data_IF_620065384260
#
_entry.id   IF_620065384260
#
_cell.length_a   1.000
_cell.length_b   1.000
_cell.length_c   1.000
_cell.angle_alpha   90.00
_cell.angle_beta   90.00
_cell.angle_gamma   90.00
#
_symmetry.space_group_name_H-M   'P 1'
#
loop_
_entity.id
_entity.type
_entity.pdbx_description
1 polymer ?
#
# COMPACT_ATOMS: atom_id res chain seq x y z
N UNK A 1 -12.12 -31.41 4.21
CA UNK A 1 -11.21 -30.62 5.09
C UNK A 1 -11.53 -29.22 5.44
N UNK A 2 -11.43 -29.43 7.29
CA UNK A 2 -11.79 -28.25 7.96
C UNK A 2 -10.95 -27.05 7.78
N UNK A 3 -11.49 -25.90 6.73
CA UNK A 3 -10.64 -24.45 6.94
C UNK A 3 -10.40 -24.00 8.33
N UNK A 4 -9.22 -23.87 8.91
CA UNK A 4 -8.18 -23.74 10.02
C UNK A 4 -8.37 -22.10 10.00
N UNK A 5 -9.21 -21.21 11.22
CA UNK A 5 -9.11 -19.92 10.93
C UNK A 5 -7.77 -19.67 11.51
N UNK A 6 -6.92 -18.39 11.12
CA UNK A 6 -5.61 -18.28 11.21
C UNK A 6 -5.37 -16.93 12.03
N UNK A 7 -6.37 -15.82 11.85
CA UNK A 7 -6.38 -14.69 12.78
C UNK A 7 -7.74 -14.10 12.35
N UNK A 8 -8.25 -13.34 13.35
CA UNK A 8 -9.54 -12.29 13.66
C UNK A 8 -8.68 -11.23 13.76
N UNK A 9 -9.20 -10.27 13.00
CA UNK A 9 -9.69 -9.05 13.09
C UNK A 9 -10.60 -7.95 13.01
N UNK A 10 -11.34 -7.26 14.07
CA UNK A 10 -12.34 -6.81 14.04
C UNK A 10 -11.69 -4.58 13.91
N UNK A 11 -12.57 -4.15 13.54
CA UNK A 11 -12.26 -2.77 13.16
C UNK A 11 -13.17 -2.02 14.03
N UNK A 12 -12.06 -1.76 15.50
CA UNK A 12 -12.08 -1.12 16.67
C UNK A 12 -11.85 -0.21 16.42
N UNK A 13 -12.40 1.60 15.87
CA UNK A 13 -12.10 2.99 16.37
C UNK A 13 -11.62 2.65 17.71
N UNK A 14 -10.65 2.61 18.28
CA UNK A 14 -10.30 2.64 19.73
C UNK A 14 -10.24 4.19 19.98
N UNK A 15 -11.02 5.24 19.55
CA UNK A 15 -11.30 6.90 19.64
C UNK A 15 -12.27 6.90 20.85
N UNK A 16 -12.14 6.64 22.16
CA UNK A 16 -12.70 6.87 23.26
C UNK A 16 -13.21 8.58 23.35
N UNK A 17 -13.48 9.03 22.32
CA UNK A 17 -14.29 10.34 22.02
C UNK A 17 -15.41 10.32 21.32
N UNK A 18 -16.62 10.43 22.95
CA UNK A 18 -18.51 10.05 22.15
C UNK A 18 -18.80 11.10 21.08
N UNK A 19 -19.16 10.86 20.23
CA UNK A 19 -20.15 11.27 19.20
C UNK A 19 -20.17 10.74 17.81
N UNK A 20 -19.45 9.87 17.69
CA UNK A 20 -19.67 9.32 16.15
C UNK A 20 -20.22 7.59 16.15
N UNK A 21 -21.32 7.77 15.07
CA UNK A 21 -22.08 6.56 15.05
C UNK A 21 -21.32 5.50 14.42
N UNK A 22 -20.00 5.36 14.50
CA UNK A 22 -19.31 4.13 13.76
C UNK A 22 -19.51 2.62 14.59
N UNK A 23 -20.47 2.40 14.84
CA UNK A 23 -20.29 0.85 15.45
C UNK A 23 -19.77 -0.44 14.09
N UNK A 24 -18.79 -0.15 13.23
CA UNK A 24 -18.51 -0.82 12.81
C UNK A 24 -17.53 -2.52 13.47
N UNK A 25 -19.58 -2.99 12.96
CA UNK A 25 -19.21 -4.36 13.54
C UNK A 25 -18.67 -4.95 12.39
N UNK A 26 -17.66 -5.04 11.90
CA UNK A 26 -16.91 -5.69 10.97
C UNK A 26 -16.25 -6.78 11.05
N UNK A 27 -15.55 -7.67 11.08
CA UNK A 27 -14.52 -8.82 11.28
C UNK A 27 -14.07 -9.06 9.98
N UNK A 28 -12.85 -9.28 10.16
CA UNK A 28 -11.87 -9.83 8.72
C UNK A 28 -11.43 -11.04 9.72
N UNK A 29 -12.20 -12.42 8.97
CA UNK A 29 -11.54 -13.68 9.48
C UNK A 29 -10.33 -14.00 8.25
N UNK A 30 -9.27 -14.20 8.80
CA UNK A 30 -8.38 -14.96 7.51
C UNK A 30 -8.71 -16.65 7.71
N UNK A 31 -8.37 -17.15 6.75
CA UNK A 31 -8.12 -18.42 6.72
C UNK A 31 -6.95 -19.31 5.91
N UNK A 32 -6.95 -20.39 6.55
CA UNK A 32 -5.47 -20.75 6.22
C UNK A 32 -5.52 -21.58 4.45
N UNK A 33 -6.14 -21.54 3.89
CA UNK A 33 -6.71 -22.02 2.64
C UNK A 33 -7.33 -20.98 1.56
N UNK A 34 -8.30 -20.20 1.93
CA UNK A 34 -9.90 -19.27 1.45
C UNK A 34 -9.31 -18.07 1.56
N UNK A 35 -8.39 -17.76 1.97
CA UNK A 35 -7.71 -16.41 2.12
C UNK A 35 -8.69 -15.62 3.44
N UNK A 36 -9.90 -14.42 3.02
CA UNK A 36 -10.20 -13.56 4.19
C UNK A 36 -11.62 -13.53 3.54
N UNK A 37 -12.01 -13.40 4.93
CA UNK A 37 -13.73 -13.40 4.82
C UNK A 37 -13.84 -12.23 5.82
N UNK A 38 -14.80 -11.24 5.20
CA UNK A 38 -15.69 -10.43 5.80
C UNK A 38 -16.73 -10.53 6.59
N UNK A 39 -17.30 -10.51 7.60
CA UNK A 39 -18.45 -10.63 8.38
C UNK A 39 -18.71 -9.54 8.88
N UNK A 40 -20.37 -9.49 8.67
CA UNK A 40 -20.93 -8.07 9.46
C UNK A 40 -21.76 -8.75 10.82
N UNK A 41 -21.83 -8.30 11.62
CA UNK A 41 -22.56 -8.63 13.16
C UNK A 41 -23.65 -7.68 12.75
N UNK A 42 -25.22 -8.43 12.76
CA UNK A 42 -26.18 -8.07 12.20
C UNK A 42 -26.79 -7.81 13.81
N UNK A 43 -27.05 -6.72 14.81
CA UNK A 43 -27.46 -6.41 16.10
C UNK A 43 -28.97 -6.71 16.18
N UNK A 44 -29.91 -6.52 15.20
CA UNK A 44 -31.29 -7.09 15.06
C UNK A 44 -31.72 -8.56 14.92
N UNK A 45 -30.86 -9.23 14.10
CA UNK A 45 -31.17 -10.85 14.05
C UNK A 45 -29.97 -11.76 14.90
N UNK A 46 -29.39 -10.71 15.82
CA UNK A 46 -28.47 -11.36 16.70
C UNK A 46 -27.53 -12.62 15.63
N UNK A 47 -27.13 -12.56 14.48
CA UNK A 47 -26.41 -13.42 13.98
C UNK A 47 -25.12 -12.46 13.10
N UNK A 48 -23.88 -13.37 12.64
CA UNK A 48 -23.03 -12.75 11.73
C UNK A 48 -23.61 -13.13 10.35
N UNK A 49 -23.11 -12.33 9.57
CA UNK A 49 -23.60 -12.38 8.19
C UNK A 49 -21.76 -12.24 7.35
N UNK A 50 -22.32 -13.08 6.37
CA UNK A 50 -20.63 -13.40 5.18
C UNK A 50 -21.05 -11.83 4.32
N UNK A 51 -20.03 -11.01 4.23
CA UNK A 51 -20.36 -9.88 3.45
C UNK A 51 -19.74 -9.79 2.09
N UNK A 52 -18.48 -10.38 1.83
CA UNK A 52 -17.95 -10.68 1.60
C UNK A 52 -16.83 -11.59 0.97
N UNK A 53 -15.72 -12.29 0.17
CA UNK A 53 -14.84 -12.75 0.23
C UNK A 53 -13.70 -12.52 -1.20
N UNK A 54 -12.52 -12.98 -0.50
CA UNK A 54 -11.77 -12.82 -1.50
C UNK A 54 -11.53 -13.71 -2.39
N UNK A 55 -11.43 -13.07 -3.93
CA UNK A 55 -11.61 -14.49 -4.97
C UNK A 55 -10.43 -14.90 -4.97
N UNK A 56 -9.73 -15.27 -4.15
CA UNK A 56 -7.91 -15.51 -4.67
C UNK A 56 -7.79 -16.82 -3.45
N UNK A 57 -7.42 -17.70 -3.63
CA UNK A 57 -6.78 -18.49 -2.44
C UNK A 57 -5.58 -18.23 -2.02
N UNK A 58 -5.52 -17.74 -0.74
CA UNK A 58 -4.01 -17.45 -0.22
C UNK A 58 -4.40 -18.05 0.94
N UNK A 59 -2.77 -18.50 1.68
CA UNK A 59 -2.27 -18.53 2.91
C UNK A 59 -2.39 -17.30 3.60
N UNK A 60 -3.39 -17.43 4.26
CA UNK A 60 -3.07 -15.51 4.61
C UNK A 60 -2.99 -16.10 6.32
N UNK A 61 -1.71 -15.21 6.93
CA UNK A 61 -1.34 -15.78 8.26
C UNK A 61 -1.77 -14.70 9.39
N UNK A 62 -2.02 -13.25 8.97
CA UNK A 62 -2.46 -12.37 9.60
C UNK A 62 -2.99 -11.42 9.04
N UNK A 63 -4.10 -10.42 9.44
CA UNK A 63 -4.57 -9.03 8.73
C UNK A 63 -4.86 -7.99 9.62
N UNK A 64 -5.03 -7.11 9.41
CA UNK A 64 -5.31 -5.81 9.99
C UNK A 64 -6.13 -4.73 9.02
N UNK A 65 -7.66 -3.99 9.49
CA UNK A 65 -7.77 -2.80 8.61
C UNK A 65 -6.91 -1.59 9.11
N UNK A 66 -6.95 -1.19 8.05
CA UNK A 66 -6.11 -0.04 7.81
C UNK A 66 -6.91 1.65 7.80
N UNK A 67 -8.29 0.90 7.52
CA UNK A 67 -9.34 2.21 7.69
C UNK A 67 -10.54 1.11 7.58
N UNK A 68 -11.68 2.18 7.28
CA UNK A 68 -13.02 2.07 7.24
C UNK A 68 -12.72 1.50 5.29
N UNK A 69 -12.26 1.03 4.46
CA UNK A 69 -11.95 0.62 3.53
C UNK A 69 -11.21 -0.70 2.99
N UNK A 70 -10.25 -0.39 3.73
CA UNK A 70 -8.23 -0.91 3.67
C UNK A 70 -8.28 -1.57 4.50
N UNK A 71 -8.49 -3.50 4.12
CA UNK A 71 -7.48 -4.33 4.64
C UNK A 71 -6.37 -4.44 4.26
N UNK A 72 -5.42 -4.69 5.59
CA UNK A 72 -3.99 -5.10 4.83
C UNK A 72 -3.38 -6.70 5.60
N UNK A 73 -2.98 -6.53 4.89
CA UNK A 73 -2.68 -8.78 4.66
C UNK A 73 -1.33 -9.43 4.70
N UNK A 74 -1.05 -10.19 5.24
CA UNK A 74 0.42 -11.00 5.30
C UNK A 74 -0.28 -12.77 5.01
N UNK A 75 0.71 -13.29 4.21
CA UNK A 75 1.13 -14.83 4.02
C UNK A 75 1.92 -15.29 4.53
N UNK A 76 1.88 -16.53 4.54
CA UNK A 76 2.67 -17.83 5.04
C UNK A 76 3.84 -17.53 4.39
N UNK A 77 3.94 -16.99 3.18
CA UNK A 77 5.26 -16.81 2.03
C UNK A 77 5.96 -15.39 1.98
N UNK A 78 5.59 -14.65 2.80
CA UNK A 78 6.14 -13.15 3.19
C UNK A 78 5.29 -12.35 2.33
N UNK A 79 3.97 -12.77 0.99
CA UNK A 79 3.36 -11.96 0.46
C UNK A 79 2.71 -10.89 1.68
N UNK A 80 2.96 -9.64 1.21
CA UNK A 80 1.81 -8.48 1.81
C UNK A 80 0.86 -8.10 0.90
N UNK A 81 -0.10 -7.69 1.26
CA UNK A 81 -1.06 -7.32 0.70
C UNK A 81 -2.08 -6.03 0.74
N UNK A 82 -2.39 -5.06 -0.13
CA UNK A 82 -3.85 -3.92 0.43
C UNK A 82 -4.73 -4.40 -0.38
N UNK A 83 -6.16 -4.95 0.73
CA UNK A 83 -6.97 -4.89 -0.15
C UNK A 83 -8.21 -3.82 0.12
N UNK A 84 -8.96 -3.27 -0.61
CA UNK A 84 -9.92 -2.46 -0.38
C UNK A 84 -11.49 -3.08 -1.03
N UNK A 85 -12.16 -2.72 0.13
CA UNK A 85 -13.59 -3.26 -0.16
C UNK A 85 -14.47 -2.37 -1.42
N UNK A 86 -15.06 -3.03 -2.16
CA UNK A 86 -15.96 -2.28 -3.28
C UNK A 86 -17.35 -2.50 -3.12
N UNK A 87 -18.17 -1.89 -3.75
CA UNK A 87 -19.60 -2.56 -3.87
C UNK A 87 -19.40 -3.47 -5.50
N UNK A 88 -20.09 -4.39 -5.11
CA UNK A 88 -19.92 -5.41 -6.39
C UNK A 88 -20.69 -4.78 -7.44
N UNK A 89 -21.66 -4.08 -7.31
CA UNK A 89 -22.45 -3.38 -8.52
C UNK A 89 -21.89 -2.16 -9.48
N UNK A 90 -21.01 -1.88 -8.63
CA UNK A 90 -20.82 -0.22 -9.11
C UNK A 90 -18.79 -0.31 -8.97
N UNK A 91 -18.14 -1.49 -8.37
CA UNK A 91 -16.82 -1.42 -8.38
C UNK A 91 -16.36 -0.26 -7.81
N UNK A 92 -17.29 0.78 -6.84
CA UNK A 92 -16.72 2.11 -6.07
C UNK A 92 -16.77 1.23 -4.41
N UNK A 93 -15.53 2.46 -4.20
CA UNK A 93 -14.79 2.10 -2.93
C UNK A 93 -16.53 2.63 -1.76
N UNK A 94 -16.55 1.54 -1.06
CA UNK A 94 -17.71 1.99 -0.50
C UNK A 94 -17.73 2.15 1.46
N UNK A 95 -17.31 3.09 2.05
CA UNK A 95 -17.19 3.37 3.29
C UNK A 95 -18.14 2.79 4.38
N UNK A 96 -18.00 2.19 5.30
CA UNK A 96 -18.55 1.48 6.34
C UNK A 96 -19.56 1.91 6.88
N UNK A 97 -19.27 3.60 7.18
CA UNK A 97 -20.39 4.41 7.16
C UNK A 97 -21.25 4.30 7.06
N UNK A 98 -21.63 3.92 6.03
CA UNK A 98 -22.61 3.96 5.01
C UNK A 98 -23.54 2.77 4.54
N UNK A 99 -22.79 1.32 4.91
CA UNK A 99 -23.70 0.49 4.88
C UNK A 99 -24.63 0.25 6.04
N UNK A 100 -26.10 0.75 5.72
CA UNK A 100 -26.88 0.52 5.79
C UNK A 100 -27.70 -0.74 6.53
N UNK A 101 -28.39 -0.90 7.53
CA UNK A 101 -29.64 -1.87 7.81
C UNK A 101 -29.85 -2.87 6.41
N UNK A 102 -30.29 -2.15 5.41
CA UNK A 102 -31.06 -2.34 3.88
C UNK A 102 -30.04 -3.24 3.34
N UNK A 103 -28.82 -2.91 3.35
CA UNK A 103 -27.82 -3.28 2.71
C UNK A 103 -27.02 -4.77 2.88
N UNK A 104 -27.90 -5.87 3.37
CA UNK A 104 -27.57 -7.13 3.88
C UNK A 104 -27.95 -7.92 2.75
N UNK A 105 -28.23 -7.51 1.28
CA UNK A 105 -28.32 -8.18 0.03
C UNK A 105 -27.40 -7.76 -1.06
N UNK A 106 -26.24 -7.02 -0.61
CA UNK A 106 -25.70 -5.71 -1.53
C UNK A 106 -24.15 -6.86 -0.75
N UNK A 107 -23.74 -7.67 -2.42
CA UNK A 107 -22.47 -8.62 -1.76
C UNK A 107 -21.25 -7.64 -2.27
N UNK A 108 -20.32 -7.58 -0.98
CA UNK A 108 -19.15 -6.67 -1.38
C UNK A 108 -18.00 -7.55 -2.29
N UNK A 109 -17.22 -6.84 -2.99
CA UNK A 109 -15.93 -7.43 -3.40
C UNK A 109 -14.84 -7.19 -2.50
N UNK A 110 -13.83 -7.93 -2.13
CA UNK A 110 -12.73 -8.20 -1.86
C UNK A 110 -11.82 -7.60 -3.44
N UNK A 111 -11.13 -6.13 -3.36
CA UNK A 111 -10.21 -5.62 -4.29
C UNK A 111 -8.79 -5.87 -3.95
N UNK A 112 -7.81 -6.48 -4.58
CA UNK A 112 -6.33 -6.34 -4.43
C UNK A 112 -6.36 -5.13 -4.95
N UNK A 113 -5.67 -4.19 -4.25
CA UNK A 113 -4.75 -3.02 -5.15
C UNK A 113 -3.36 -2.34 -4.68
N UNK A 114 -2.91 -3.74 -3.84
CA UNK A 114 -1.42 -3.83 -3.61
C UNK A 114 -0.59 -5.02 -3.08
N UNK A 115 0.42 -5.72 -4.13
CA UNK A 115 0.81 -7.09 -3.76
C UNK A 115 2.67 -6.42 -3.26
N UNK A 116 3.30 -7.27 -2.73
CA UNK A 116 4.65 -7.36 -2.68
C UNK A 116 5.42 -8.01 -1.92
N UNK A 117 6.34 -9.28 -2.60
CA UNK A 117 7.00 -10.36 -1.68
C UNK A 117 8.06 -9.71 -1.08
N UNK A 118 7.96 -10.44 0.11
CA UNK A 118 9.46 -9.61 1.07
C UNK A 118 10.28 -10.71 1.56
N UNK A 119 10.19 -11.72 1.35
CA UNK A 119 10.80 -13.10 0.58
C UNK A 119 11.19 -14.15 2.31
N UNK A 120 10.91 -13.10 3.30
CA UNK A 120 11.28 -13.41 4.82
C UNK A 120 10.19 -13.89 5.21
N UNK A 121 9.68 -14.99 6.21
CA UNK A 121 8.76 -15.36 7.09
C UNK A 121 8.58 -14.34 7.95
N UNK A 122 7.69 -13.92 8.02
CA UNK A 122 6.87 -12.87 9.03
C UNK A 122 5.87 -13.26 10.28
N UNK A 123 5.85 -12.83 11.21
CA UNK A 123 5.43 -13.45 12.03
C UNK A 123 3.81 -12.57 12.53
N UNK A 124 4.32 -11.15 12.68
CA UNK A 124 3.25 -10.54 13.16
C UNK A 124 3.46 -8.79 12.00
N UNK A 125 1.78 -8.68 12.39
CA UNK A 125 1.40 -7.17 11.84
C UNK A 125 0.79 -6.24 12.91
N UNK A 126 1.71 -5.34 13.18
CA UNK A 126 1.18 -4.04 13.64
C UNK A 126 1.22 -2.96 13.16
N UNK A 127 0.25 -1.84 13.03
CA UNK A 127 -0.31 -0.29 12.66
C UNK A 127 -0.27 0.40 14.03
N UNK A 128 0.29 1.36 13.59
CA UNK A 128 0.33 2.57 13.86
C UNK A 128 -0.19 3.93 13.07
N UNK A 129 -0.82 4.62 13.57
CA UNK A 129 -1.74 5.51 12.96
C UNK A 129 -0.98 7.41 13.47
N UNK A 130 -0.21 7.78 12.54
CA UNK A 130 0.09 9.59 13.16
C UNK A 130 -0.60 10.26 12.43
N UNK A 131 -0.68 11.18 12.99
CA UNK A 131 -1.25 12.34 11.95
C UNK A 131 -0.22 13.35 12.23
N UNK A 132 0.14 14.08 10.85
CA UNK A 132 0.85 14.85 10.33
C UNK A 132 1.24 16.74 10.68
N UNK A 133 1.52 17.13 10.96
CA UNK A 133 1.50 18.42 11.33
C UNK A 133 0.14 19.40 10.70
N UNK A 134 0.32 18.89 9.22
CA UNK A 134 -0.95 19.30 8.40
C UNK A 134 -2.61 18.75 8.30
N UNK A 135 -2.24 17.74 9.77
CA UNK A 135 -3.59 17.20 10.02
C UNK A 135 -4.04 15.96 9.10
N UNK A 136 -2.77 15.54 8.09
CA UNK A 136 -3.04 14.08 7.29
C UNK A 136 -2.91 13.05 8.25
N UNK A 137 -3.45 12.23 7.34
CA UNK A 137 -3.45 10.57 8.30
C UNK A 137 -2.53 9.98 7.44
N UNK A 138 -1.09 9.74 8.58
CA UNK A 138 -0.20 8.96 8.02
C UNK A 138 0.16 7.20 8.67
N UNK A 139 -0.26 6.16 7.80
CA UNK A 139 -0.58 4.68 8.38
C UNK A 139 0.69 3.95 7.98
N UNK A 140 1.23 3.57 8.77
CA UNK A 140 2.52 2.81 8.96
C UNK A 140 2.24 1.38 9.33
N UNK A 141 2.69 0.51 8.84
CA UNK A 141 2.38 -0.82 9.02
C UNK A 141 3.48 -1.46 9.22
N UNK A 142 3.85 -1.96 10.39
CA UNK A 142 5.35 -2.68 10.92
C UNK A 142 5.18 -4.26 10.57
N UNK A 143 6.22 -5.08 10.12
CA UNK A 143 6.03 -6.81 10.25
C UNK A 143 7.64 -7.03 10.53
N UNK A 144 7.43 -7.93 11.63
CA UNK A 144 9.12 -8.40 11.68
C UNK A 144 9.06 -9.80 10.90
N UNK A 145 10.26 -10.08 11.06
CA UNK A 145 10.84 -11.45 10.50
C UNK A 145 11.12 -12.18 11.99
N UNK A 146 11.30 -13.64 11.62
CA UNK A 146 11.84 -14.00 12.51
C UNK A 146 13.84 -14.11 12.70
N UNK A 147 13.94 -13.46 12.02
CA UNK A 147 15.35 -13.33 11.57
C UNK A 147 15.56 -11.70 12.32
N UNK A 148 14.38 -11.19 12.63
CA UNK A 148 14.97 -9.76 13.51
C UNK A 148 14.72 -8.63 12.71
N UNK A 149 14.25 -8.66 11.13
CA UNK A 149 14.43 -7.33 10.45
C UNK A 149 12.66 -7.13 10.69
N UNK A 150 12.81 -5.68 10.14
CA UNK A 150 11.52 -4.99 10.28
C UNK A 150 11.06 -4.16 8.72
N UNK A 151 10.46 -4.53 8.19
CA UNK A 151 9.89 -3.84 7.14
C UNK A 151 8.63 -2.63 7.83
N UNK A 152 8.76 -1.72 7.29
CA UNK A 152 7.88 -0.78 7.35
C UNK A 152 6.73 -0.65 5.70
N UNK A 153 5.52 -0.65 6.15
CA UNK A 153 4.95 0.21 5.41
C UNK A 153 4.24 1.23 5.03
N UNK A 154 4.31 2.23 4.44
CA UNK A 154 3.63 3.37 4.61
C UNK A 154 3.25 3.59 3.76
N UNK A 155 1.24 4.16 3.80
CA UNK A 155 0.21 4.25 3.48
C UNK A 155 0.75 6.02 3.10
N UNK A 156 0.53 6.51 1.85
CA UNK A 156 0.92 7.98 1.69
C UNK A 156 0.43 8.41 0.60
N UNK A 157 -0.53 9.89 0.77
CA UNK A 157 -0.97 10.33 -0.84
C UNK A 157 0.29 11.15 -0.87
N UNK A 158 0.26 10.63 -2.40
CA UNK A 158 0.98 11.46 -2.77
C UNK A 158 0.33 11.89 -4.23
N UNK A 159 0.97 13.24 -4.99
CA UNK A 159 0.48 13.60 -6.54
C UNK A 159 0.75 13.12 -7.21
N UNK A 160 -0.45 12.73 -8.65
CA UNK A 160 -0.21 12.02 -9.47
C UNK A 160 1.46 12.52 -10.12
N UNK A 161 2.07 13.71 -10.27
CA UNK A 161 3.22 13.98 -10.83
C UNK A 161 4.52 13.19 -10.03
N UNK A 162 4.40 13.02 -8.48
CA UNK A 162 4.88 12.62 -7.67
C UNK A 162 4.90 10.71 -8.04
N UNK A 163 4.21 10.53 -8.08
CA UNK A 163 3.63 8.73 -8.59
C UNK A 163 4.43 8.53 -9.59
N UNK A 164 4.25 9.75 -10.86
CA UNK A 164 5.05 9.44 -12.38
C UNK A 164 6.57 9.32 -11.99
N UNK A 165 6.80 10.36 -11.03
CA UNK A 165 8.39 10.27 -10.78
C UNK A 165 8.85 9.24 -10.51
N UNK A 166 8.31 8.61 -9.34
CA UNK A 166 8.65 7.27 -8.81
C UNK A 166 8.83 6.04 -9.31
N UNK A 167 7.66 6.46 -10.45
CA UNK A 167 7.07 5.04 -11.05
C UNK A 167 8.50 4.74 -12.29
N UNK A 168 8.58 6.07 -12.76
CA UNK A 168 9.98 6.32 -13.91
C UNK A 168 11.18 5.89 -13.49
N UNK A 169 11.39 6.40 -12.30
CA UNK A 169 12.58 6.00 -11.29
C UNK A 169 12.81 4.57 -11.42
N UNK A 170 11.77 4.31 -10.80
CA UNK A 170 11.95 2.57 -10.54
C UNK A 170 12.18 1.98 -11.78
N UNK A 171 11.60 2.35 -13.09
CA UNK A 171 11.64 1.94 -13.86
C UNK A 171 13.18 2.05 -14.62
N UNK A 172 14.01 3.10 -14.57
CA UNK A 172 15.42 3.58 -14.89
C UNK A 172 16.02 2.48 -14.37
N UNK A 173 15.95 2.89 -13.01
CA UNK A 173 17.18 2.11 -11.52
C UNK A 173 17.17 0.86 -12.37
N UNK A 174 15.98 0.13 -12.32
CA UNK A 174 16.14 -1.30 -12.53
C UNK A 174 16.56 -1.60 -14.00
N UNK A 175 16.86 -1.17 -14.93
CA UNK A 175 17.85 -1.03 -16.15
C UNK A 175 18.91 -0.51 -15.91
N UNK A 176 19.34 0.19 -15.21
CA UNK A 176 20.85 0.93 -14.39
C UNK A 176 21.87 0.00 -14.29
N UNK A 177 22.89 0.02 -14.72
CA UNK A 177 23.93 -1.07 -14.36
C UNK A 177 24.68 -0.94 -12.66
N UNK A 178 24.55 0.39 -12.06
CA UNK A 178 24.85 0.59 -10.79
C UNK A 178 24.03 0.19 -9.89
N UNK A 179 22.69 0.17 -10.63
CA UNK A 179 21.54 -0.54 -9.36
C UNK A 179 21.34 -2.07 -9.53
N UNK A 180 22.03 -2.82 -10.11
CA UNK A 180 21.89 -3.92 -10.67
C UNK A 180 22.26 -4.91 -9.37
N UNK A 181 20.69 -5.81 -8.94
CA UNK A 181 20.88 -7.05 -7.26
C UNK A 181 22.39 -7.50 -7.74
N UNK A 182 23.41 -7.25 -6.58
CA UNK A 182 24.64 -7.94 -6.49
C UNK A 182 24.41 -9.93 -6.96
N UNK A 183 23.84 -10.15 -6.42
CA UNK A 183 23.45 -11.72 -7.27
C UNK A 183 22.89 -11.53 -8.18
N UNK A 184 22.84 -10.91 -8.87
CA UNK A 184 22.48 -10.94 -11.00
C UNK A 184 21.09 -11.50 -10.90
N UNK A 185 20.17 -11.29 -9.51
CA UNK A 185 18.72 -11.55 -9.78
C UNK A 185 18.25 -10.28 -10.43
N UNK A 186 17.24 -10.55 -10.83
CA UNK A 186 16.20 -9.51 -11.60
C UNK A 186 15.43 -8.70 -10.65
N UNK A 187 15.52 -7.31 -10.56
CA UNK A 187 15.01 -7.06 -8.96
C UNK A 187 12.82 -7.08 -9.26
N UNK A 188 12.07 -7.43 -10.74
CA UNK A 188 11.22 -7.24 -10.67
C UNK A 188 10.79 -8.91 -10.77
N UNK A 189 11.01 -9.87 -10.86
CA UNK A 189 11.10 -11.18 -10.78
C UNK A 189 11.40 -11.67 -9.09
N UNK A 190 12.57 -10.49 -8.61
CA UNK A 190 12.73 -11.00 -7.16
C UNK A 190 11.89 -10.26 -6.62
N UNK A 191 10.79 -9.36 -6.78
CA UNK A 191 10.13 -8.33 -5.71
C UNK A 191 8.25 -9.28 -5.93
N UNK A 192 8.24 -10.22 -6.94
CA UNK A 192 7.18 -10.79 -8.00
C UNK A 192 6.84 -12.26 -7.74
N UNK A 193 7.56 -12.89 -6.86
CA UNK A 193 7.64 -14.29 -6.69
C UNK A 193 6.40 -15.28 -6.28
N UNK A 194 5.66 -14.65 -5.86
CA UNK A 194 3.97 -15.93 -6.03
C UNK A 194 2.95 -14.87 -6.68
N UNK A 195 3.03 -13.10 -6.99
CA UNK A 195 2.05 -12.56 -7.25
C UNK A 195 2.77 -11.65 -7.92
N UNK A 196 2.02 -10.86 -8.87
CA UNK A 196 3.13 -9.85 -9.78
C UNK A 196 2.90 -8.33 -8.37
N UNK A 197 3.79 -8.00 -8.69
CA UNK A 197 4.16 -6.52 -8.07
C UNK A 197 3.30 -5.72 -8.40
N UNK A 198 2.27 -4.70 -7.54
CA UNK A 198 1.30 -3.98 -8.49
C UNK A 198 1.08 -2.88 -6.94
N UNK A 199 1.00 -1.32 -7.41
CA UNK A 199 1.06 -0.37 -7.10
C UNK A 199 1.82 -0.32 -5.64
N UNK A 200 3.18 -0.57 -5.46
CA UNK A 200 4.21 -0.60 -4.18
C UNK A 200 5.52 0.12 -5.20
N UNK A 201 6.13 1.27 -4.23
CA UNK A 201 7.29 1.71 -4.21
C UNK A 201 8.42 1.07 -3.43
N UNK A 202 9.24 0.69 -3.55
CA UNK A 202 10.27 0.30 -2.96
C UNK A 202 11.40 1.29 -2.75
N UNK A 203 11.52 1.86 -1.29
CA UNK A 203 12.15 2.63 -0.72
C UNK A 203 13.59 2.25 -0.92
N UNK A 204 14.03 1.39 -0.52
CA UNK A 204 14.98 1.11 -0.37
C UNK A 204 15.75 0.89 -1.93
N UNK A 205 15.60 0.34 -2.70
CA UNK A 205 15.79 0.42 -4.05
C UNK A 205 15.67 1.82 -4.81
N UNK A 206 14.86 2.60 -4.44
CA UNK A 206 14.81 3.76 -5.54
C UNK A 206 16.13 4.79 -4.46
N UNK A 207 16.22 4.77 -3.40
CA UNK A 207 17.58 5.35 -2.53
C UNK A 207 18.80 5.31 -3.25
N UNK A 208 19.06 3.97 -4.18
CA UNK A 208 19.96 3.66 -4.37
C UNK A 208 20.62 4.26 -5.35
N UNK A 209 19.45 5.54 -5.98
CA UNK A 209 19.90 6.74 -7.19
C UNK A 209 20.56 7.90 -6.15
N UNK A 210 21.12 7.48 -5.01
CA UNK A 210 21.91 9.18 -4.01
C UNK A 210 23.07 8.13 -4.29
N UNK A 211 23.44 6.68 -4.18
CA UNK A 211 24.68 5.71 -4.51
C UNK A 211 25.23 5.96 -6.28
N UNK A 212 24.56 6.58 -6.94
CA UNK A 212 24.71 6.30 -8.28
C UNK A 212 26.08 7.83 -8.78
N UNK A 213 27.34 7.52 -9.28
CA UNK A 213 27.83 8.69 -10.07
C UNK A 213 27.32 9.87 -10.54
N UNK A 214 27.82 11.06 -10.43
CA UNK A 214 26.50 12.26 -10.49
C UNK A 214 26.61 12.79 -11.91
N UNK A 215 28.12 11.80 -12.84
CA UNK A 215 27.09 12.03 -14.30
C UNK A 215 26.41 10.94 -14.75
N UNK A 216 25.86 9.90 -14.28
CA UNK A 216 24.89 9.10 -14.38
C UNK A 216 23.93 9.77 -14.29
N UNK A 217 23.35 10.06 -12.75
CA UNK A 217 22.53 10.65 -12.36
C UNK A 217 21.88 11.89 -13.22
N UNK A 218 22.65 12.88 -13.78
CA UNK A 218 22.46 13.85 -15.01
C UNK A 218 21.63 12.67 -16.09
N UNK A 219 22.02 11.64 -16.93
CA UNK A 219 21.57 10.98 -17.70
C UNK A 219 20.22 10.24 -17.23
N UNK A 220 19.85 9.88 -16.08
CA UNK A 220 18.95 9.54 -15.38
C UNK A 220 17.49 10.50 -15.38
N UNK A 221 18.32 11.85 -14.76
CA UNK A 221 17.14 12.78 -14.77
C UNK A 221 16.68 13.61 -16.32
N UNK A 222 17.48 13.07 -16.70
CA UNK A 222 17.30 13.33 -18.45
C UNK A 222 16.38 12.81 -18.91
N UNK A 223 16.68 11.21 -19.15
CA UNK A 223 15.57 10.09 -19.18
C UNK A 223 14.29 10.64 -18.44
N UNK A 224 13.58 10.91 -17.39
CA UNK A 224 13.21 11.27 -17.01
C UNK A 224 12.40 12.32 -17.08
N UNK A 225 13.18 13.27 -17.33
CA UNK A 225 12.26 14.53 -17.98
C UNK A 225 11.66 14.23 -18.82
N UNK A 226 12.35 13.90 -20.46
CA UNK A 226 11.54 13.06 -21.58
C UNK A 226 10.44 12.70 -21.66
N UNK A 227 10.73 11.13 -20.44
CA UNK A 227 9.20 10.81 -20.07
C UNK A 227 7.81 11.53 -19.38
N UNK A 228 8.67 12.23 -18.39
CA UNK A 228 7.68 12.75 -17.55
C UNK A 228 7.06 13.86 -18.47
N UNK A 229 7.88 14.62 -19.41
CA UNK A 229 7.45 15.63 -20.31
C UNK A 229 6.36 14.65 -21.51
N UNK A 230 6.67 13.72 -22.03
CA UNK A 230 5.98 12.89 -23.23
C UNK A 230 4.56 12.64 -22.65
N UNK A 231 4.32 12.29 -21.03
CA UNK A 231 3.36 11.79 -20.05
C UNK A 231 2.17 12.96 -20.21
N UNK A 232 3.02 14.02 -19.79
CA UNK A 232 2.62 15.35 -19.87
C UNK A 232 1.51 16.15 -21.02
N UNK A 233 1.96 15.85 -21.88
CA UNK A 233 1.90 16.03 -23.41
C UNK A 233 0.19 15.53 -23.93
N UNK A 234 -0.05 13.97 -22.75
CA UNK A 234 -0.63 13.29 -23.24
C UNK A 234 -2.02 13.61 -21.90
N UNK A 235 -1.79 14.46 -21.12
CA UNK A 235 -2.66 15.24 -20.06
C UNK A 235 -2.88 16.66 -19.79
N UNK A 236 -3.22 17.12 -21.10
CA UNK A 236 -3.21 18.85 -20.54
C UNK A 236 -4.68 18.90 -19.61
N UNK A 237 -4.80 18.82 -18.44
CA UNK A 237 -5.30 19.75 -17.38
C UNK A 237 -5.56 19.39 -16.10
N UNK A 238 -4.29 19.97 -15.26
CA UNK A 238 -4.64 20.07 -13.80
C UNK A 238 -3.31 20.49 -13.35
N UNK A 239 -3.11 21.80 -12.80
CA UNK A 239 -1.86 22.12 -12.28
C UNK A 239 -1.79 21.58 -11.03
N UNK A 240 -1.18 21.42 -10.30
CA UNK A 240 -0.85 20.51 -8.85
C UNK A 240 0.46 22.02 -8.00
N UNK A 241 -0.02 22.15 -7.15
CA UNK A 241 0.86 23.25 -6.42
C UNK A 241 2.05 22.31 -5.70
N UNK A 242 3.09 23.08 -5.98
CA UNK A 242 4.11 22.34 -4.69
C UNK A 242 3.67 22.46 -3.65
N UNK A 243 3.80 21.65 -2.19
CA UNK A 243 3.34 21.86 -0.74
C UNK A 243 4.47 21.05 -0.44
N UNK A 244 4.91 22.30 0.84
CA UNK A 244 6.23 22.00 1.72
C UNK A 244 6.15 20.89 3.05
N UNK A 245 7.25 20.32 3.24
CA UNK A 245 7.86 19.12 3.90
C UNK A 245 7.13 19.39 5.28
N UNK A 246 7.41 17.54 5.63
CA UNK A 246 6.77 16.69 6.82
C UNK A 246 7.88 16.84 7.51
N UNK A 247 7.80 16.92 9.38
CA UNK A 247 8.83 16.56 10.28
C UNK A 247 8.92 15.43 11.12
N UNK A 248 8.03 14.50 10.64
CA UNK A 248 7.40 12.99 11.86
C UNK A 248 7.87 11.77 11.15
N UNK A 249 8.44 12.08 9.83
CA UNK A 249 8.36 10.72 9.19
C UNK A 249 9.40 10.80 8.46
N UNK A 250 10.36 9.86 8.83
CA UNK A 250 11.65 9.45 8.29
C UNK A 250 11.39 9.04 6.78
N UNK A 251 10.92 7.94 6.43
CA UNK A 251 10.46 7.56 5.03
C UNK A 251 10.16 8.41 4.05
N UNK A 252 9.54 8.81 4.38
CA UNK A 252 8.17 10.30 3.71
C UNK A 252 8.91 11.56 3.24
N UNK A 253 10.22 11.79 4.25
CA UNK A 253 10.66 12.48 4.07
C UNK A 253 11.82 12.38 3.30
N UNK A 254 12.62 11.06 3.64
CA UNK A 254 13.83 10.55 2.46
C UNK A 254 13.22 10.74 1.15
N UNK A 255 12.00 10.20 0.91
CA UNK A 255 10.83 10.21 -0.08
C UNK A 255 10.61 11.62 -1.08
N UNK A 256 10.42 12.41 -0.41
CA UNK A 256 10.50 13.64 -0.58
C UNK A 256 11.25 14.66 -0.99
N UNK A 257 13.10 14.54 -0.20
CA UNK A 257 14.12 14.70 -0.52
C UNK A 257 14.35 14.26 -1.97
N UNK A 258 14.56 13.27 -2.13
CA UNK A 258 14.45 12.33 -3.40
C UNK A 258 13.90 13.02 -4.26
N UNK A 259 12.57 13.41 -4.28
CA UNK A 259 11.74 14.01 -5.24
C UNK A 259 12.40 15.38 -5.44
N UNK A 260 12.96 16.26 -4.49
CA UNK A 260 13.04 17.30 -4.91
C UNK A 260 14.48 17.41 -5.60
N UNK A 261 15.27 16.36 -4.81
CA UNK A 261 17.17 16.16 -5.73
C UNK A 261 16.44 16.34 -7.33
N UNK A 262 15.89 15.52 -7.39
CA UNK A 262 15.48 15.07 -8.66
C UNK A 262 14.99 15.93 -9.77
N UNK A 263 14.25 17.15 -9.10
CA UNK A 263 13.41 18.00 -9.57
C UNK A 263 14.54 19.07 -10.05
N UNK A 264 15.28 19.42 -8.99
CA UNK A 264 16.33 20.30 -9.19
C UNK A 264 17.11 20.13 -9.78
N UNK A 265 18.01 18.82 -10.21
CA UNK A 265 18.56 18.50 -11.36
C UNK A 265 18.12 18.15 -12.55
N UNK A 266 16.45 17.92 -12.95
CA UNK A 266 16.37 18.28 -14.46
C UNK A 266 16.17 19.69 -14.21
N UNK A 267 15.97 21.10 -13.85
CA UNK A 267 15.84 21.95 -13.51
C UNK A 267 17.09 22.53 -14.40
N UNK A 268 18.29 21.92 -14.20
CA UNK A 268 19.73 22.38 -14.15
C UNK A 268 20.26 21.66 -15.23
N UNK A 269 19.16 20.26 -16.13
CA UNK A 269 19.49 20.15 -17.48
C UNK A 269 19.16 20.97 -18.27
N UNK A 270 19.52 21.96 -19.29
CA UNK A 270 18.95 22.42 -20.32
C UNK A 270 19.14 21.71 -21.18
#
# INVERSE_FOLDING_TARGET
MKSEITSINSNSNSNLNSNSNSNSNLIAVSQKTESISLIKWNQTTNQFIVIAHDYFPRMIQNCIFVDDINLFAMDFWGNFFLFSITDSKNNEIQKFSNISKSDINQQLNIVENCVINSRQLRSNLVKNETIDFKGEKIISLYSSSTTGNLICFEIVSLSSYQINILRFLHGILSLNHFTKPLLGNDYESFSSKNYKRKNIFDSDFLFQFFEIPNFEKKKICLKLKEKITKKQRFKINQEEKTEEIFENNLILNKLIKLIEEINQMMKEIK
#
